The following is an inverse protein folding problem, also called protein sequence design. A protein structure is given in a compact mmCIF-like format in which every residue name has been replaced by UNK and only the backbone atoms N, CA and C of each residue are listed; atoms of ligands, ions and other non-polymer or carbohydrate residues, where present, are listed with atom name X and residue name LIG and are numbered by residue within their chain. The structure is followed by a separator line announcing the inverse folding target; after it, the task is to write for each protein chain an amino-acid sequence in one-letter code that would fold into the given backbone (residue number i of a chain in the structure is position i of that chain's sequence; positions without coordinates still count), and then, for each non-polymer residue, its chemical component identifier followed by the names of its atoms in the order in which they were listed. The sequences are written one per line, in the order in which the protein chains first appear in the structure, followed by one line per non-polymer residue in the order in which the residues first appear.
data_IF_630607831833
#
_entry.id   IF_630607831833
#
_cell.length_a   1.000
_cell.length_b   1.000
_cell.length_c   1.000
_cell.angle_alpha   90.00
_cell.angle_beta   90.00
_cell.angle_gamma   90.00
#
_symmetry.space_group_name_H-M   'P 1'
#
loop_
_entity.id
_entity.type
_entity.pdbx_description
1 polymer ?
#
# COMPACT_ATOMS: atom_id res chain seq x y z
N UNK A 1 42.74 -79.71 -0.60
CA UNK A 1 43.96 -79.03 -1.37
C UNK A 1 43.01 -77.68 -2.03
N UNK A 2 42.93 -76.97 -1.05
CA UNK A 2 42.21 -75.43 -2.11
C UNK A 2 42.87 -74.68 -0.97
N UNK A 3 43.83 -73.67 -1.77
CA UNK A 3 44.07 -72.31 -1.52
C UNK A 3 43.08 -71.17 -1.42
N UNK A 4 43.70 -70.35 -0.11
CA UNK A 4 43.11 -69.37 0.32
C UNK A 4 43.50 -68.04 -0.40
N UNK A 5 42.60 -67.40 -1.11
CA UNK A 5 43.15 -65.98 -1.57
C UNK A 5 42.23 -64.55 -0.93
N UNK A 6 43.24 -64.42 -0.05
CA UNK A 6 42.24 -63.24 0.65
C UNK A 6 42.63 -61.95 -0.15
N UNK A 7 41.68 -61.06 -0.99
CA UNK A 7 41.79 -59.97 -1.03
C UNK A 7 41.55 -58.72 -0.52
N UNK A 8 42.08 -57.94 -0.25
CA UNK A 8 41.57 -57.06 0.85
C UNK A 8 41.35 -55.88 -0.03
N UNK A 9 40.00 -55.38 -0.42
CA UNK A 9 40.09 -54.02 -1.29
C UNK A 9 40.10 -53.13 -0.26
N UNK A 10 41.20 -51.81 0.06
CA UNK A 10 40.93 -50.74 0.73
C UNK A 10 40.13 -49.35 -0.78
N UNK A 11 38.94 -49.75 0.27
CA UNK A 11 38.01 -48.49 -0.26
C UNK A 11 38.89 -46.88 -0.06
N UNK A 12 39.72 -46.24 -0.66
CA UNK A 12 40.22 -45.01 -1.10
C UNK A 12 39.02 -44.23 -0.91
N UNK A 13 37.84 -43.76 -0.28
CA UNK A 13 37.16 -42.55 -0.03
C UNK A 13 37.56 -41.65 -0.64
N UNK A 14 37.66 -40.60 -2.19
CA UNK A 14 37.82 -39.43 -2.48
C UNK A 14 37.18 -38.65 -2.25
N UNK A 15 37.06 -38.30 -0.87
CA UNK A 15 36.27 -36.85 -0.47
C UNK A 15 36.45 -35.78 -1.86
N UNK A 16 35.64 -35.59 -2.60
CA UNK A 16 36.16 -34.23 -3.55
C UNK A 16 35.71 -33.03 -2.29
N UNK A 17 36.62 -32.66 -2.35
CA UNK A 17 36.17 -31.27 -1.31
C UNK A 17 36.00 -30.26 -2.42
N UNK A 18 34.25 -29.89 -2.51
CA UNK A 18 33.69 -28.97 -3.19
C UNK A 18 33.88 -27.30 -2.76
N UNK A 19 34.62 -26.85 -2.95
CA UNK A 19 34.74 -25.39 -2.25
C UNK A 19 33.22 -24.77 -2.00
N UNK A 20 33.27 -24.54 -0.57
CA UNK A 20 31.89 -23.87 -0.30
C UNK A 20 32.61 -22.62 -1.16
N UNK A 21 31.35 -22.39 -2.25
CA UNK A 21 30.99 -20.99 -3.00
C UNK A 21 30.59 -20.01 -1.63
N UNK A 22 30.84 -19.25 -0.63
CA UNK A 22 30.34 -18.01 -0.04
C UNK A 22 29.39 -17.32 -0.89
N UNK A 23 28.40 -17.50 -1.21
CA UNK A 23 27.46 -16.33 -1.68
C UNK A 23 27.49 -15.56 -0.42
N UNK A 24 28.21 -14.54 -0.30
CA UNK A 24 27.66 -13.27 0.06
C UNK A 24 26.43 -12.85 -0.39
N UNK A 25 25.06 -13.01 0.37
CA UNK A 25 24.44 -12.29 -0.20
C UNK A 25 24.47 -10.98 0.39
N UNK A 26 24.52 -10.07 -1.18
CA UNK A 26 24.87 -8.33 -1.27
C UNK A 26 23.37 -7.92 -1.02
N UNK A 27 23.14 -8.00 0.41
CA UNK A 27 21.62 -7.53 0.70
C UNK A 27 21.71 -6.11 0.41
N UNK A 28 20.90 -5.75 -0.58
CA UNK A 28 20.64 -4.61 -1.54
C UNK A 28 20.86 -3.67 0.01
N UNK A 29 21.75 -2.91 0.23
CA UNK A 29 21.45 -1.62 1.11
C UNK A 29 20.04 -0.98 0.75
N UNK A 30 19.37 -0.64 1.76
CA UNK A 30 18.14 -0.38 1.75
C UNK A 30 18.26 1.17 1.32
N UNK A 31 18.56 1.31 0.25
CA UNK A 31 18.69 3.37 0.02
C UNK A 31 16.96 4.39 0.70
N UNK A 32 18.62 4.13 2.06
CA UNK A 32 17.40 5.67 2.37
C UNK A 32 17.34 6.86 1.50
N UNK A 33 16.40 6.95 1.48
CA UNK A 33 15.91 8.11 0.35
C UNK A 33 16.29 9.46 1.22
N UNK A 34 17.55 9.84 0.64
CA UNK A 34 18.69 10.97 1.22
C UNK A 34 18.34 11.90 -0.12
N UNK A 35 17.08 12.01 -0.44
CA UNK A 35 16.79 12.97 -1.30
C UNK A 35 16.06 14.18 -0.60
N UNK A 36 16.40 15.86 -1.06
CA UNK A 36 15.78 16.61 -0.33
C UNK A 36 14.26 16.45 0.05
N UNK A 37 14.58 16.37 1.47
CA UNK A 37 12.75 16.24 1.99
C UNK A 37 12.41 17.34 1.29
N UNK A 38 11.18 16.90 0.39
CA UNK A 38 9.86 17.10 -0.15
C UNK A 38 8.78 17.60 0.86
N UNK A 39 8.52 19.10 0.57
CA UNK A 39 7.56 19.76 1.18
C UNK A 39 6.20 19.02 1.41
N UNK A 40 5.04 19.30 2.25
CA UNK A 40 4.25 18.94 2.18
C UNK A 40 3.15 19.64 0.51
N UNK A 41 3.64 20.83 0.59
CA UNK A 41 2.54 21.45 -0.62
C UNK A 41 3.30 20.90 -1.76
N UNK A 42 4.34 20.23 -2.19
CA UNK A 42 5.23 19.87 -3.17
C UNK A 42 4.54 18.64 -3.02
N UNK A 43 4.59 17.83 -2.08
CA UNK A 43 4.08 16.74 -2.22
C UNK A 43 2.72 16.53 -2.43
N UNK A 44 1.69 17.33 -2.07
CA UNK A 44 0.18 17.92 -2.36
C UNK A 44 0.13 18.00 -3.67
N UNK A 45 0.95 18.68 -4.39
CA UNK A 45 0.56 19.29 -5.80
C UNK A 45 1.10 17.77 -6.75
N UNK A 46 2.15 17.61 -6.50
CA UNK A 46 2.09 15.95 -7.22
C UNK A 46 1.43 15.37 -7.34
N UNK A 47 0.78 14.89 -6.25
CA UNK A 47 -0.26 14.05 -6.14
C UNK A 47 -1.72 14.36 -6.89
N UNK A 48 -1.92 15.90 -6.61
CA UNK A 48 -2.75 16.73 -7.38
C UNK A 48 -2.78 16.42 -8.81
N UNK A 49 -1.38 16.27 -9.27
CA UNK A 49 -1.77 16.69 -10.84
C UNK A 49 -1.34 15.37 -11.06
N UNK A 50 -0.32 14.30 -10.88
CA UNK A 50 -0.70 12.44 -11.01
C UNK A 50 -2.39 12.42 -11.01
N UNK A 51 -3.32 12.73 -10.20
CA UNK A 51 -4.88 12.39 -10.22
C UNK A 51 -5.01 13.03 -11.40
N UNK A 52 -4.92 14.06 -11.65
CA UNK A 52 -5.18 15.44 -12.97
C UNK A 52 -4.99 14.75 -14.08
N UNK A 53 -4.05 13.90 -14.75
CA UNK A 53 -3.84 13.06 -15.65
C UNK A 53 -5.31 12.87 -16.23
N UNK A 54 -5.19 13.34 -17.61
CA UNK A 54 -6.23 12.68 -18.53
C UNK A 54 -6.00 11.37 -19.55
N UNK A 55 -4.92 11.10 -19.17
CA UNK A 55 -4.88 9.54 -19.40
C UNK A 55 -4.43 8.48 -18.23
N UNK A 56 -5.14 8.73 -17.35
CA UNK A 56 -4.88 8.33 -16.44
C UNK A 56 -5.33 6.69 -16.22
N UNK A 57 -4.87 5.78 -15.87
CA UNK A 57 -6.17 4.61 -16.02
C UNK A 57 -6.03 4.09 -14.15
N UNK A 58 -7.05 3.21 -14.46
CA UNK A 58 -8.10 2.83 -12.81
C UNK A 58 -6.49 1.82 -12.17
N UNK A 59 -5.66 1.33 -12.82
CA UNK A 59 -4.56 0.65 -12.33
C UNK A 59 -3.39 1.91 -11.73
N UNK A 60 -3.41 2.52 -12.09
CA UNK A 60 -2.22 4.25 -11.66
C UNK A 60 -3.12 4.66 -10.71
N UNK A 61 -4.16 4.72 -10.87
CA UNK A 61 -5.13 5.38 -9.71
C UNK A 61 -5.10 4.35 -8.38
N UNK A 62 -5.69 3.47 -8.73
CA UNK A 62 -5.32 2.48 -7.02
C UNK A 62 -3.73 2.13 -7.19
N UNK A 63 -2.80 2.55 -7.98
CA UNK A 63 -1.25 2.60 -7.45
C UNK A 63 -1.34 3.85 -6.58
N UNK A 64 -1.95 4.92 -7.23
CA UNK A 64 -1.52 6.12 -6.11
C UNK A 64 -2.02 6.27 -5.21
N UNK A 65 -3.25 5.79 -5.06
CA UNK A 65 -4.37 5.90 -3.45
C UNK A 65 -3.58 4.60 -2.93
N UNK A 66 -2.83 3.89 -3.26
CA UNK A 66 -1.96 2.78 -2.19
C UNK A 66 -0.61 3.33 -1.78
N UNK A 67 -0.36 4.23 -2.28
CA UNK A 67 1.12 4.65 -2.46
C UNK A 67 1.08 5.54 -1.41
N UNK A 68 -0.63 6.45 -1.08
CA UNK A 68 -0.45 7.28 0.02
C UNK A 68 -0.95 6.62 0.95
N UNK A 69 -1.70 5.61 1.25
CA UNK A 69 -2.17 4.87 2.00
C UNK A 69 -1.29 4.37 2.69
N UNK A 70 -0.05 3.93 2.18
CA UNK A 70 1.14 3.20 2.46
C UNK A 70 1.99 4.00 3.47
N UNK A 71 1.49 5.27 3.39
CA UNK A 71 2.51 6.20 4.00
C UNK A 71 1.71 6.73 5.54
N UNK A 72 2.00 7.33 6.40
CA UNK A 72 2.16 7.76 7.40
C UNK A 72 1.64 9.13 7.70
N UNK A 73 0.68 9.49 6.64
CA UNK A 73 -0.18 10.54 6.78
C UNK A 73 -1.53 10.40 6.56
N UNK A 74 -1.91 11.66 6.87
CA UNK A 74 -3.85 11.80 5.77
C UNK A 74 -3.59 12.67 4.85
N UNK A 75 -4.05 12.23 3.91
CA UNK A 75 -4.18 12.83 2.34
C UNK A 75 -4.70 14.46 2.61
N UNK A 76 -4.78 15.31 1.99
CA UNK A 76 -5.27 16.70 2.22
C UNK A 76 -5.96 16.69 1.03
N UNK A 77 -7.21 17.60 1.29
CA UNK A 77 -8.26 17.46 0.63
C UNK A 77 -8.12 17.89 -0.60
N UNK A 78 -7.25 18.36 -1.28
CA UNK A 78 -6.96 18.28 -2.43
C UNK A 78 -6.76 17.57 -3.68
N UNK A 79 -6.08 16.51 -2.80
CA UNK A 79 -5.49 15.10 -3.52
C UNK A 79 -6.89 14.32 -3.47
N UNK A 80 -7.51 14.20 -2.21
CA UNK A 80 -8.95 13.31 -2.15
C UNK A 80 -10.01 14.00 -3.53
N UNK A 81 -10.20 15.16 -3.67
CA UNK A 81 -10.60 15.58 -4.56
C UNK A 81 -10.34 15.23 -6.17
N UNK A 82 -8.88 15.33 -6.65
CA UNK A 82 -8.46 15.02 -7.67
C UNK A 82 -8.59 13.35 -7.98
N UNK A 83 -8.40 12.34 -6.51
CA UNK A 83 -8.45 10.98 -7.33
C UNK A 83 -9.96 11.02 -7.20
N UNK A 84 -11.38 11.78 -6.28
CA UNK A 84 -12.36 11.69 -6.92
C UNK A 84 -12.53 11.63 -8.08
N UNK A 85 -12.40 12.80 -8.33
CA UNK A 85 -12.21 13.02 -10.17
C UNK A 85 -11.65 12.05 -10.92
N UNK A 86 -10.90 11.67 -10.32
CA UNK A 86 -10.02 10.62 -11.38
C UNK A 86 -11.20 9.30 -11.20
N UNK A 87 -11.07 8.99 -10.28
CA UNK A 87 -12.20 7.79 -10.34
C UNK A 87 -13.38 8.13 -11.17
N UNK A 88 -14.00 9.13 -11.37
CA UNK A 88 -15.12 9.51 -12.22
C UNK A 88 -15.06 9.23 -13.44
N UNK A 89 -13.36 9.61 -14.02
CA UNK A 89 -13.07 9.59 -15.04
C UNK A 89 -13.03 8.40 -15.84
N UNK A 90 -12.84 6.72 -14.87
CA UNK A 90 -12.65 5.44 -15.06
C UNK A 90 -13.51 5.22 -14.97
N UNK A 91 -15.01 5.45 -14.26
CA UNK A 91 -16.28 5.02 -14.11
C UNK A 91 -15.90 3.99 -12.76
N UNK A 92 -15.51 4.29 -11.71
CA UNK A 92 -15.10 3.60 -10.88
C UNK A 92 -15.79 3.99 -9.39
N UNK A 93 -17.22 3.83 -9.06
CA UNK A 93 -18.07 4.26 -8.21
C UNK A 93 -16.90 3.65 -6.97
N UNK A 94 -17.01 2.12 -6.63
CA UNK A 94 -16.43 1.74 -5.75
C UNK A 94 -15.22 2.22 -5.23
N UNK A 95 -14.58 2.21 -5.99
CA UNK A 95 -13.42 2.69 -6.01
C UNK A 95 -13.16 3.98 -5.35
N UNK A 96 -14.22 4.94 -5.58
CA UNK A 96 -13.99 6.44 -4.81
C UNK A 96 -14.63 6.06 -2.99
N UNK A 97 -15.35 5.01 -3.10
CA UNK A 97 -16.08 4.83 -1.41
C UNK A 97 -14.75 4.30 -0.77
N UNK A 98 -14.35 3.15 -1.55
CA UNK A 98 -13.17 2.54 -0.58
C UNK A 98 -12.10 3.81 -0.31
N UNK A 99 -11.74 4.63 -1.24
CA UNK A 99 -10.60 5.24 -0.62
C UNK A 99 -11.16 6.30 0.47
N UNK A 100 -12.05 6.65 0.17
CA UNK A 100 -12.86 7.60 1.51
C UNK A 100 -12.65 6.78 2.83
N UNK A 101 -12.99 5.86 2.88
CA UNK A 101 -13.12 4.61 3.75
C UNK A 101 -11.12 4.76 4.33
N UNK A 102 -10.76 4.60 3.47
CA UNK A 102 -9.22 4.32 3.66
C UNK A 102 -8.80 5.57 4.36
N UNK A 103 -9.27 6.61 3.90
CA UNK A 103 -9.09 8.19 4.56
C UNK A 103 -9.34 8.00 5.56
N UNK A 104 -10.34 8.03 6.06
CA UNK A 104 -10.91 7.94 7.74
C UNK A 104 -10.39 6.68 8.54
N UNK A 105 -9.82 5.28 7.82
CA UNK A 105 -9.15 4.98 8.84
C UNK A 105 -7.57 5.59 9.27
N UNK A 106 -7.31 6.24 8.36
CA UNK A 106 -5.84 7.16 8.06
C UNK A 106 -5.83 7.92 9.34
N UNK A 107 -7.11 8.62 9.70
CA UNK A 107 -7.25 9.77 11.13
C UNK A 107 -7.25 8.96 12.34
N UNK A 108 -6.75 7.71 12.60
CA UNK A 108 -6.90 6.85 13.64
C UNK A 108 -7.32 7.36 14.90
N UNK A 109 -6.94 7.78 15.79
CA UNK A 109 -7.51 8.40 17.29
C UNK A 109 -8.18 9.35 17.57
N UNK A 110 -8.03 10.66 16.04
CA UNK A 110 -8.06 11.82 16.13
C UNK A 110 -9.49 11.61 15.14
N UNK A 111 -9.41 10.88 14.65
CA UNK A 111 -11.01 10.46 13.17
C UNK A 111 -12.03 11.49 13.89
N UNK A 112 -12.54 11.74 15.00
CA UNK A 112 -13.39 12.52 15.45
C UNK A 112 -13.26 14.15 14.94
N UNK A 113 -11.99 14.28 14.91
CA UNK A 113 -11.45 16.35 14.90
C UNK A 113 -11.33 15.78 12.92
N UNK A 114 -10.61 15.25 12.57
CA UNK A 114 -9.94 15.07 11.11
C UNK A 114 -10.99 14.68 10.53
N UNK A 115 -11.72 13.73 10.28
CA UNK A 115 -12.56 13.46 9.32
C UNK A 115 -13.83 14.10 8.66
N UNK A 116 -14.38 14.35 9.75
CA UNK A 116 -15.47 15.45 9.54
C UNK A 116 -15.24 17.03 9.03
N UNK A 117 -13.91 17.44 8.98
CA UNK A 117 -12.93 18.23 8.32
C UNK A 117 -12.59 18.14 6.97
N UNK A 118 -12.30 16.82 6.59
CA UNK A 118 -12.33 16.25 5.71
C UNK A 118 -13.64 16.31 4.72
N UNK A 119 -14.54 15.75 5.10
CA UNK A 119 -15.78 15.63 4.28
C UNK A 119 -16.39 16.90 4.49
N UNK A 120 -16.43 17.99 5.24
CA UNK A 120 -16.87 19.26 4.69
C UNK A 120 -16.10 19.78 3.71
N UNK A 121 -14.83 19.82 3.42
CA UNK A 121 -13.92 19.98 2.55
C UNK A 121 -14.30 19.20 0.76
N UNK A 122 -14.81 18.09 0.92
CA UNK A 122 -14.42 17.14 -0.08
C UNK A 122 -15.88 17.29 -0.62
N UNK A 123 -17.07 17.43 0.57
CA UNK A 123 -18.39 17.87 -0.37
C UNK A 123 -18.99 18.45 -1.17
N UNK A 124 -18.73 19.49 -1.64
CA UNK A 124 -18.98 20.40 -2.62
C UNK A 124 -18.85 19.05 -3.82
N UNK A 125 -17.52 18.02 -4.13
CA UNK A 125 -17.20 17.44 -4.99
C UNK A 125 -18.25 16.11 -4.92
N UNK A 126 -18.02 15.71 -4.20
CA UNK A 126 -19.17 14.81 -3.94
C UNK A 126 -20.64 15.18 -4.22
N UNK A 127 -21.31 15.78 -3.78
CA UNK A 127 -22.69 16.22 -4.32
C UNK A 127 -22.15 16.54 -6.44
N UNK A 128 -21.17 17.00 -6.80
CA UNK A 128 -21.04 17.02 -8.12
C UNK A 128 -21.28 15.56 -8.53
N UNK A 129 -20.92 14.82 -7.95
CA UNK A 129 -19.60 13.99 -8.73
C UNK A 129 -21.28 12.72 -8.32
N UNK A 130 -22.33 13.12 -7.25
CA UNK A 130 -22.81 12.17 -6.80
C UNK A 130 -22.54 11.12 -6.30
N UNK A 131 -21.62 11.34 -5.51
CA UNK A 131 -20.79 10.42 -4.44
C UNK A 131 -21.75 10.44 -3.03
N UNK A 132 -22.08 9.32 -2.51
CA UNK A 132 -22.39 9.57 -0.87
C UNK A 132 -21.04 9.15 -0.54
N UNK A 133 -21.64 9.49 1.21
CA UNK A 133 -20.58 8.99 1.62
C UNK A 133 -20.64 7.59 2.51
N UNK A 134 -19.89 6.50 2.69
CA UNK A 134 -19.71 5.57 3.35
C UNK A 134 -20.91 5.58 4.55
N UNK A 135 -21.24 6.15 5.09
CA UNK A 135 -21.79 6.27 6.37
C UNK A 135 -23.26 6.57 5.82
N UNK A 136 -23.63 7.56 5.05
CA UNK A 136 -24.59 7.23 3.73
C UNK A 136 -25.51 6.08 3.11
N UNK A 137 -24.48 5.13 3.01
CA UNK A 137 -24.34 4.08 2.09
C UNK A 137 -24.52 3.09 3.15
N UNK A 138 -24.52 3.18 4.52
CA UNK A 138 -24.53 2.18 5.58
C UNK A 138 -23.08 0.95 6.21
N UNK A 139 -22.01 1.99 4.77
CA UNK A 139 -20.28 1.23 5.32
C UNK A 139 -19.86 1.99 6.42
N UNK A 140 -20.30 2.37 7.54
CA UNK A 140 -19.87 2.93 8.60
C UNK A 140 -18.89 1.85 9.56
N UNK A 141 -20.04 0.39 9.40
CA UNK A 141 -19.59 -0.82 9.87
C UNK A 141 -19.55 -1.48 9.19
N UNK A 142 -17.92 -2.80 9.59
CA UNK A 142 -17.69 -3.76 8.31
C UNK A 142 -18.87 -4.58 8.70
N UNK A 143 -19.80 -5.10 8.07
CA UNK A 143 -20.94 -6.33 8.33
C UNK A 143 -20.21 -7.24 9.15
N UNK A 144 -18.68 -7.97 8.91
CA UNK A 144 -18.45 -8.38 10.33
C UNK A 144 -17.35 -8.02 11.14
N UNK A 145 -17.38 -6.26 11.47
CA UNK A 145 -16.58 -6.57 12.30
C UNK A 145 -16.72 -7.16 14.09
N UNK A 146 -15.59 -7.25 14.29
CA UNK A 146 -15.18 -7.63 15.12
C UNK A 146 -14.94 -6.59 16.21
N UNK A 147 -15.67 -6.01 17.40
CA UNK A 147 -15.66 -5.23 18.31
C UNK A 147 -14.46 -5.26 18.95
N UNK A 148 -13.62 -3.86 19.43
CA UNK A 148 -12.62 -3.90 19.45
C UNK A 148 -11.98 -4.53 21.01
N UNK A 149 -11.41 -5.12 21.38
CA UNK A 149 -11.01 -6.58 22.32
C UNK A 149 -10.17 -5.12 23.63
N UNK A 150 -10.28 -3.88 23.34
CA UNK A 150 -10.06 -2.76 24.61
C UNK A 150 -11.38 -1.82 24.78
N UNK A 151 -12.20 -1.85 23.81
CA UNK A 151 -13.67 -1.47 24.34
C UNK A 151 -14.65 -1.96 24.12
N UNK A 152 -14.24 -3.47 24.95
CA UNK A 152 -15.17 -4.48 25.69
C UNK A 152 -15.83 -4.51 26.70
#
# INVERSE_FOLDING_TARGET
MLKSATGTLANVLKRSLVPAVRVSAVVPARRSHGGPVESDEEFDSRYEAFFNRKDIDGWEIRKGMNDICGMDLVPDPRIIKAALHACRRVNDYALAIRFIEACKDKCGPKVNEIYPYIIQEIKPTLTELGIDTPEELGYDKPELALENVYEM
#
